data_IF_438067748525
#
_entry.id   IF_438067748525
#
_cell.length_a   1.000
_cell.length_b   1.000
_cell.length_c   1.000
_cell.angle_alpha   90.00
_cell.angle_beta   90.00
_cell.angle_gamma   90.00
#
_symmetry.space_group_name_H-M   'P 1'
#
loop_
_entity.id
_entity.type
_entity.pdbx_description
1 polymer ?
#
# COMPACT_ATOMS: atom_id res chain seq x y z
N UNK A 1 -10.83 -17.24 7.30
CA UNK A 1 -10.33 -16.21 6.57
C UNK A 1 -10.18 -14.64 7.63
N UNK A 2 -11.50 -14.28 7.49
CA UNK A 2 -12.20 -13.29 8.22
C UNK A 2 -11.72 -12.94 9.78
N UNK A 3 -11.35 -13.67 10.64
CA UNK A 3 -10.92 -13.97 12.17
C UNK A 3 -9.39 -13.35 11.95
N UNK A 4 -8.68 -13.95 10.68
CA UNK A 4 -7.39 -13.73 10.90
C UNK A 4 -7.35 -12.32 10.23
N UNK A 5 -8.00 -11.29 9.58
CA UNK A 5 -8.43 -9.84 9.26
C UNK A 5 -8.57 -8.87 10.30
N UNK A 6 -8.65 -9.46 11.44
CA UNK A 6 -8.88 -8.54 13.13
C UNK A 6 -6.99 -8.11 13.44
N UNK A 7 -5.90 -8.77 12.82
CA UNK A 7 -4.47 -8.91 13.48
C UNK A 7 -3.40 -8.63 12.36
N UNK A 8 -4.21 -8.01 11.19
CA UNK A 8 -3.39 -7.72 9.74
C UNK A 8 -1.77 -7.13 10.16
N UNK A 9 -1.88 -5.91 10.74
CA UNK A 9 -0.64 -5.64 10.87
C UNK A 9 0.45 -6.29 11.46
N UNK A 10 -0.02 -6.92 12.59
CA UNK A 10 0.59 -8.18 13.68
C UNK A 10 1.22 -9.28 12.25
N UNK A 11 0.23 -9.98 11.95
CA UNK A 11 0.56 -10.88 10.81
C UNK A 11 1.77 -10.40 9.53
N UNK A 12 1.55 -9.17 9.03
CA UNK A 12 2.35 -8.38 7.92
C UNK A 12 3.70 -8.88 8.36
N UNK A 13 3.99 -8.52 9.61
CA UNK A 13 5.27 -8.50 10.36
C UNK A 13 5.53 -9.78 10.73
N UNK A 14 4.95 -10.91 10.86
CA UNK A 14 5.84 -12.29 11.04
C UNK A 14 5.93 -12.84 10.34
N UNK A 15 6.90 -13.62 10.44
CA UNK A 15 7.75 -14.45 9.74
C UNK A 15 7.08 -15.22 9.04
N UNK A 16 6.13 -16.01 9.53
CA UNK A 16 5.07 -16.62 8.69
C UNK A 16 3.90 -16.18 8.21
N UNK A 17 3.16 -14.98 8.94
CA UNK A 17 2.19 -14.50 9.02
C UNK A 17 2.03 -13.64 7.39
N UNK A 18 3.40 -13.51 6.81
CA UNK A 18 3.62 -12.64 5.67
C UNK A 18 3.24 -13.30 4.80
N UNK A 19 3.34 -14.23 4.69
CA UNK A 19 3.30 -15.17 3.23
C UNK A 19 1.47 -15.32 3.45
N UNK A 20 0.80 -15.45 4.67
CA UNK A 20 -0.65 -16.02 4.21
C UNK A 20 -1.24 -14.45 3.76
N UNK A 21 -0.84 -13.23 4.40
CA UNK A 21 -0.93 -11.43 3.82
C UNK A 21 -0.69 -11.47 2.17
N UNK A 22 0.15 -12.12 1.69
CA UNK A 22 0.25 -12.11 0.58
C UNK A 22 -0.53 -13.14 -0.13
N UNK A 23 -1.23 -14.38 0.00
CA UNK A 23 -1.77 -15.34 -0.37
C UNK A 23 -3.05 -14.72 -0.56
N UNK A 24 -3.14 -14.40 0.13
CA UNK A 24 -4.86 -13.26 0.57
C UNK A 24 -4.40 -11.93 -0.69
N UNK A 25 -3.92 -11.68 -0.41
CA UNK A 25 -3.38 -10.25 -1.98
C UNK A 25 -3.57 -11.08 -3.12
N UNK A 26 -3.01 -12.31 -3.13
CA UNK A 26 -2.96 -12.84 -4.27
C UNK A 26 -4.12 -13.60 -4.62
N UNK A 27 -5.24 -14.11 -3.76
CA UNK A 27 -6.13 -14.88 -4.21
C UNK A 27 -7.25 -14.88 -3.17
N UNK A 28 -7.33 -14.20 -2.40
CA UNK A 28 -8.23 -13.85 -1.21
C UNK A 28 -9.54 -12.84 -2.19
N UNK A 29 -10.48 -12.50 -1.32
CA UNK A 29 -11.54 -12.08 -2.24
C UNK A 29 -11.24 -10.25 -2.32
N UNK A 30 -11.73 -9.77 -2.79
CA UNK A 30 -11.94 -8.67 -3.34
C UNK A 30 -12.08 -7.43 -1.97
N UNK A 31 -13.13 -8.03 -1.25
CA UNK A 31 -13.19 -7.51 0.33
C UNK A 31 -12.12 -7.92 1.27
N UNK A 32 -11.55 -8.90 1.08
CA UNK A 32 -10.22 -9.20 1.64
C UNK A 32 -8.93 -8.08 1.61
N UNK A 33 -8.66 -8.46 -0.18
CA UNK A 33 -7.73 -7.64 -0.82
C UNK A 33 -7.77 -6.04 -0.08
N UNK A 34 -9.26 -5.45 -0.17
CA UNK A 34 -9.41 -4.27 0.46
C UNK A 34 -8.83 -3.81 1.61
N UNK A 35 -9.31 -4.93 2.71
CA UNK A 35 -8.63 -4.38 4.42
C UNK A 35 -7.40 -4.81 4.38
N UNK A 36 -6.38 -5.40 3.91
CA UNK A 36 -5.33 -6.00 4.09
C UNK A 36 -4.62 -4.17 3.18
N UNK A 37 -4.74 -3.77 2.30
CA UNK A 37 -4.53 -2.20 1.39
C UNK A 37 -4.73 -1.66 2.36
N UNK A 38 -6.23 -1.18 3.12
CA UNK A 38 -6.10 -0.19 4.02
C UNK A 38 -5.62 -0.03 4.97
N UNK A 39 -5.23 -1.45 5.68
CA UNK A 39 -4.53 -1.94 6.91
C UNK A 39 -2.73 -1.21 6.44
N UNK A 40 -2.51 -1.47 5.22
CA UNK A 40 -1.05 -2.01 4.53
C UNK A 40 -0.67 -0.08 5.04
N UNK A 41 -1.91 0.90 3.92
CA UNK A 41 -1.77 2.13 3.94
C UNK A 41 -1.60 2.76 5.12
N UNK A 42 -2.60 2.53 6.19
CA UNK A 42 -2.60 2.93 7.66
C UNK A 42 -1.08 2.68 8.33
N UNK A 43 -0.33 1.92 8.34
CA UNK A 43 1.01 1.51 8.83
C UNK A 43 1.99 1.87 7.94
N UNK A 44 1.89 2.35 6.80
CA UNK A 44 2.80 2.21 5.78
C UNK A 44 4.21 2.24 6.32
N UNK A 45 4.72 3.77 6.80
CA UNK A 45 5.99 3.37 7.67
C UNK A 45 6.41 2.54 8.25
N UNK A 46 5.64 2.11 9.01
CA UNK A 46 6.17 0.84 9.70
C UNK A 46 6.17 -0.84 9.06
N UNK A 47 5.30 -0.99 8.58
CA UNK A 47 5.28 -2.30 7.73
C UNK A 47 6.39 -1.99 6.36
N UNK A 48 6.55 -1.42 5.78
CA UNK A 48 7.80 -1.22 4.93
C UNK A 48 8.86 -0.93 5.05
N UNK A 49 9.69 -0.89 6.54
CA UNK A 49 10.66 -0.66 6.81
C UNK A 49 10.74 -1.91 7.81
N UNK A 50 10.01 -2.90 8.25
CA UNK A 50 10.31 -4.26 8.55
C UNK A 50 10.18 -4.98 7.94
N UNK A 51 11.32 -6.03 7.84
CA UNK A 51 12.02 -7.16 7.25
C UNK A 51 10.68 -8.18 6.29
N UNK A 52 10.05 -8.23 7.02
CA UNK A 52 9.02 -9.06 6.66
C UNK A 52 7.21 -7.83 5.96
N UNK A 53 7.06 -7.10 6.44
CA UNK A 53 6.00 -6.48 6.50
C UNK A 53 6.47 -5.65 5.01
N UNK A 54 7.35 -5.52 4.79
CA UNK A 54 7.82 -4.82 3.28
C UNK A 54 7.32 -5.89 2.08
N UNK A 55 7.47 -7.03 2.05
CA UNK A 55 6.79 -7.95 1.15
C UNK A 55 5.42 -8.10 0.84
N UNK A 56 4.76 -7.68 2.10
CA UNK A 56 3.34 -7.36 2.30
C UNK A 56 2.88 -6.43 1.72
N UNK A 57 3.72 -5.20 2.18
CA UNK A 57 4.06 -3.73 1.05
C UNK A 57 3.63 -3.45 -0.73
N UNK A 58 5.17 -4.91 -0.93
CA UNK A 58 5.01 -5.14 -2.55
C UNK A 58 3.81 -6.14 -2.95
N UNK A 59 3.44 -6.63 -2.04
CA UNK A 59 2.15 -7.79 -2.38
C UNK A 59 1.15 -6.42 -2.64
N UNK A 60 0.86 -5.62 -2.05
CA UNK A 60 -0.34 -4.85 -2.50
C UNK A 60 0.21 -3.77 -3.64
N UNK A 61 1.38 -3.68 -3.96
CA UNK A 61 1.32 -2.89 -5.69
C UNK A 61 1.58 -3.85 -6.14
N UNK A 62 1.99 -5.39 -6.46
CA UNK A 62 1.78 -6.18 -7.37
C UNK A 62 0.06 -6.47 -8.01
N UNK A 63 -0.28 -7.21 -6.77
CA UNK A 63 -1.45 -7.61 -7.00
C UNK A 63 -2.96 -7.44 -6.53
N UNK A 64 -2.65 -5.79 -5.97
CA UNK A 64 -3.85 -4.92 -5.52
C UNK A 64 -4.75 -4.69 -6.54
N UNK A 65 -5.73 -3.59 -6.47
CA UNK A 65 -6.65 -2.97 -7.75
C UNK A 65 -6.02 -1.69 -7.81
N UNK A 66 -5.93 -0.83 -9.24
CA UNK A 66 -5.75 0.04 -9.77
C UNK A 66 -5.91 1.57 -9.06
N UNK A 67 -7.04 1.50 -8.67
CA UNK A 67 -7.18 2.73 -7.09
C UNK A 67 -6.48 2.11 -6.31
N UNK A 68 -6.55 1.07 -5.69
CA UNK A 68 -5.96 0.65 -4.48
C UNK A 68 -4.31 1.03 -4.75
N UNK A 69 -3.87 0.89 -5.99
CA UNK A 69 -2.28 0.75 -6.12
C UNK A 69 -1.76 2.52 -6.08
N UNK A 70 -2.59 3.26 -6.88
CA UNK A 70 -2.50 4.35 -7.23
C UNK A 70 -2.66 5.19 -5.73
N UNK A 71 -3.74 5.07 -4.83
CA UNK A 71 -3.71 5.60 -3.36
C UNK A 71 -2.26 4.96 -2.99
N UNK A 72 -1.74 3.82 -2.73
CA UNK A 72 -1.03 3.07 -1.72
C UNK A 72 0.55 3.96 -2.17
N UNK A 73 0.74 4.16 -4.06
CA UNK A 73 1.63 4.62 -4.52
C UNK A 73 1.84 6.42 -4.03
N UNK A 74 0.72 6.73 -4.12
CA UNK A 74 0.59 8.24 -3.61
C UNK A 74 1.22 8.23 -2.10
N UNK A 75 0.52 7.54 -1.26
CA UNK A 75 1.05 7.52 0.04
C UNK A 75 2.89 7.08 0.35
N UNK A 76 3.06 6.30 -0.84
CA UNK A 76 4.57 5.89 -0.46
C UNK A 76 5.51 7.41 -0.95
N UNK A 77 4.84 8.07 -1.95
CA UNK A 77 5.45 9.12 -3.02
C UNK A 77 5.44 10.51 -1.64
N UNK A 78 4.48 10.40 -0.60
CA UNK A 78 4.23 11.29 0.42
C UNK A 78 5.43 11.47 1.73
N UNK A 79 5.47 10.18 1.76
CA UNK A 79 6.39 9.34 2.72
C UNK A 79 7.63 9.72 3.02
N UNK A 80 8.55 10.47 3.07
CA UNK A 80 10.27 11.30 3.04
C UNK A 80 10.98 9.99 2.85
N UNK A 81 11.84 10.01 2.08
CA UNK A 81 12.55 8.68 2.07
C UNK A 81 12.31 7.31 1.82
N UNK A 82 11.17 7.18 1.75
CA UNK A 82 10.70 5.75 1.85
C UNK A 82 10.90 5.14 0.22
N UNK A 83 10.70 5.94 -0.65
CA UNK A 83 10.96 5.54 -2.50
C UNK A 83 12.40 5.16 -2.16
N UNK A 84 13.69 5.85 -1.52
CA UNK A 84 14.78 5.83 -1.69
C UNK A 84 15.09 4.70 -0.90
N UNK A 85 14.83 4.14 0.59
CA UNK A 85 14.82 3.36 1.07
C UNK A 85 14.48 1.82 0.67
N UNK A 86 13.24 1.78 -0.02
CA UNK A 86 12.92 0.91 -0.87
C UNK A 86 13.38 0.14 -1.81
N UNK A 87 13.94 1.35 -2.95
CA UNK A 87 14.92 0.72 -4.06
C UNK A 87 16.27 -0.28 -3.52
N UNK A 88 16.80 0.10 -2.54
CA UNK A 88 18.01 -0.66 -1.98
C UNK A 88 17.51 -1.67 -1.57
N UNK A 89 16.39 -2.54 -1.23
CA UNK A 89 15.98 -3.30 -0.90
C UNK A 89 15.56 -4.41 -1.62
N UNK A 90 16.31 -6.07 -1.17
CA UNK A 90 16.27 -7.23 -2.20
C UNK A 90 15.00 -6.97 -3.10
N UNK A 91 13.85 -6.82 -2.97
CA UNK A 91 12.74 -6.80 -3.54
C UNK A 91 11.65 -5.42 -3.72
N UNK A 92 12.48 -4.35 -2.84
CA UNK A 92 11.63 -3.05 -3.22
C UNK A 92 11.86 -2.32 -4.64
N UNK A 93 12.90 -2.82 -5.39
CA UNK A 93 13.31 -2.14 -6.71
C UNK A 93 12.76 -2.39 -7.53
N UNK A 94 11.89 -3.72 -7.58
CA UNK A 94 10.58 -3.73 -8.57
C UNK A 94 9.24 -3.10 -7.98
N UNK A 95 8.70 -2.50 -6.78
CA UNK A 95 7.53 -1.73 -5.88
C UNK A 95 7.88 -0.90 -6.05
N UNK A 96 9.06 -0.42 -6.23
CA UNK A 96 9.17 1.45 -6.90
C UNK A 96 9.18 1.48 -8.09
N UNK A 97 9.76 0.48 -8.90
CA UNK A 97 9.21 0.62 -10.72
C UNK A 97 7.64 0.55 -10.73
N UNK A 98 7.09 0.15 -9.97
CA UNK A 98 5.47 -0.26 -9.87
C UNK A 98 5.12 1.32 -9.77
N UNK A 99 5.25 1.96 -8.62
CA UNK A 99 5.15 3.35 -7.78
C UNK A 99 5.19 4.00 -8.86
N UNK A 100 6.06 4.44 -9.54
CA UNK A 100 6.49 4.96 -10.88
C UNK A 100 5.64 5.26 -11.74
N UNK A 101 5.35 3.95 -12.26
CA UNK A 101 4.90 3.58 -13.30
C UNK A 101 3.05 4.36 -12.90
N UNK A 102 2.98 3.62 -12.32
CA UNK A 102 1.43 4.39 -11.36
C UNK A 102 1.31 5.68 -11.55
N UNK A 103 2.28 6.41 -10.42
CA UNK A 103 2.29 7.55 -10.54
C UNK A 103 2.24 8.50 -11.70
N UNK A 104 2.95 7.84 -12.58
CA UNK A 104 2.87 8.95 -14.20
C UNK A 104 2.12 8.25 -15.12
N UNK A 105 0.96 7.54 -14.71
CA UNK A 105 -0.13 6.71 -15.55
C UNK A 105 -1.42 7.97 -15.04
N UNK A 106 -2.55 7.33 -16.52
CA UNK A 106 -3.62 8.72 -16.17
C UNK A 106 -4.19 8.77 -14.85
N UNK A 107 -4.77 7.64 -14.52
CA UNK A 107 -5.53 7.42 -13.21
C UNK A 107 -5.23 8.39 -12.13
N UNK A 108 -3.34 8.83 -11.89
CA UNK A 108 -2.88 9.52 -11.16
C UNK A 108 -3.04 10.76 -11.08
N UNK A 109 -3.30 11.20 -12.42
CA UNK A 109 -3.75 12.77 -12.48
C UNK A 109 -5.21 13.24 -12.17
N UNK A 110 -6.26 11.97 -11.95
CA UNK A 110 -7.37 12.22 -11.96
C UNK A 110 -7.86 12.12 -10.31
N UNK A 111 -6.83 11.71 -9.87
CA UNK A 111 -6.95 10.92 -8.15
C UNK A 111 -6.50 13.06 -7.69
N UNK A 112 -4.85 12.51 -8.48
CA UNK A 112 -4.93 14.71 -7.66
C UNK A 112 -5.48 15.42 -7.75
N UNK A 113 -6.28 15.33 -8.88
CA UNK A 113 -7.32 16.69 -9.09
C UNK A 113 -8.83 16.65 -8.17
N UNK A 114 -8.57 15.04 -7.93
CA UNK A 114 -9.78 14.78 -6.61
C UNK A 114 -9.73 15.05 -5.04
N UNK A 115 -8.33 14.86 -4.58
CA UNK A 115 -7.54 15.35 -3.40
C UNK A 115 -7.50 16.58 -3.39
N UNK A 116 -7.37 17.10 -4.22
CA UNK A 116 -6.99 18.82 -4.29
C UNK A 116 -8.69 19.25 -3.45
N UNK A 117 -9.55 19.02 -4.52
CA UNK A 117 -11.38 19.61 -3.91
C UNK A 117 -11.25 18.89 -2.50
N UNK A 118 -10.71 18.27 -2.17
CA UNK A 118 -11.39 17.39 -0.83
C UNK A 118 -10.29 17.93 0.32
N UNK A 119 -9.16 18.41 0.04
CA UNK A 119 -8.25 19.37 0.93
C UNK A 119 -9.27 20.13 1.05
N UNK A 120 -9.35 21.58 0.11
CA UNK A 120 -10.32 22.39 0.04
C UNK A 120 -11.20 22.37 0.66
N UNK A 121 -12.30 21.52 0.70
CA UNK A 121 -13.35 21.03 1.37
C UNK A 121 -13.24 21.04 3.22
N UNK A 122 -12.75 20.63 3.60
CA UNK A 122 -11.85 20.71 4.95
C UNK A 122 -11.64 21.82 5.63
N UNK A 123 -11.28 22.71 5.28
CA UNK A 123 -11.12 23.95 5.49
C UNK A 123 -12.06 25.14 5.45
N UNK A 124 -13.36 24.43 5.48
CA UNK A 124 -14.43 25.42 5.28
C UNK A 124 -15.88 24.93 6.30
N UNK A 125 -15.51 24.19 7.42
CA UNK A 125 -16.41 23.50 8.17
C UNK A 125 -15.77 23.91 9.52
N UNK A 126 -15.80 24.87 9.74
CA UNK A 126 -15.43 25.44 11.24
C UNK A 126 -16.27 26.53 11.86
#
# INVERSE_FOLDING_TARGET
AEAILSDIYWLSRHPYGNYVMQHLLEFGTSRQQQRIVEAVAANLRGLARDVHGRSVVSACLFHGHMESKTALAQAISEEPGLMEFMSHTRHGRLAVKIVQEVLQGPEAAGARSQRHRRTQRRTFTA
#
